data_IF_533742021680
#
_entry.id   IF_533742021680
#
_cell.length_a   1.000
_cell.length_b   1.000
_cell.length_c   1.000
_cell.angle_alpha   90.00
_cell.angle_beta   90.00
_cell.angle_gamma   90.00
#
_symmetry.space_group_name_H-M   'P 1'
#
loop_
_entity.id
_entity.type
_entity.pdbx_description
1 polymer ?
#
# COMPACT_ATOMS: atom_id res chain seq x y z
N UNK A 1 -42.69 31.17 19.12
CA UNK A 1 -44.41 30.30 19.17
C UNK A 1 -44.05 29.74 17.76
N UNK A 2 -43.62 28.63 17.56
CA UNK A 2 -44.03 27.52 17.01
C UNK A 2 -42.97 26.21 17.05
N UNK A 3 -44.00 25.19 18.49
CA UNK A 3 -44.12 23.79 18.48
C UNK A 3 -42.83 22.89 17.63
N UNK A 4 -42.30 22.29 18.74
CA UNK A 4 -41.40 21.21 18.30
C UNK A 4 -42.51 20.00 18.53
N UNK A 5 -42.65 19.10 17.79
CA UNK A 5 -43.24 17.50 18.09
C UNK A 5 -42.45 16.83 18.39
N UNK A 6 -42.14 16.12 19.71
CA UNK A 6 -41.21 15.18 19.83
C UNK A 6 -41.94 13.63 19.62
N UNK A 7 -42.15 12.95 18.81
CA UNK A 7 -42.33 11.66 18.45
C UNK A 7 -42.05 10.37 19.40
N UNK A 8 -42.53 10.04 20.72
CA UNK A 8 -42.23 9.32 21.64
C UNK A 8 -42.70 7.92 20.68
N UNK A 9 -41.73 6.89 20.55
CA UNK A 9 -41.98 5.29 20.33
C UNK A 9 -41.65 4.64 21.83
N UNK A 10 -43.12 4.34 21.87
CA UNK A 10 -42.83 3.27 23.18
C UNK A 10 -42.48 1.89 22.57
N UNK A 11 -41.79 1.25 23.56
CA UNK A 11 -41.26 0.09 23.52
C UNK A 11 -42.25 -1.12 24.73
N UNK A 12 -43.16 -1.85 24.24
CA UNK A 12 -43.60 -2.76 25.08
C UNK A 12 -43.37 -3.72 24.79
N UNK A 13 -42.57 -4.34 26.14
CA UNK A 13 -42.18 -5.80 26.31
C UNK A 13 -43.33 -6.53 26.68
N UNK A 14 -43.45 -7.65 26.26
CA UNK A 14 -45.13 -8.73 27.20
C UNK A 14 -43.86 -10.16 26.49
N UNK A 15 -43.59 -10.29 27.82
CA UNK A 15 -42.97 -11.97 28.05
C UNK A 15 -43.79 -12.86 28.24
N UNK A 16 -44.33 -13.77 27.61
CA UNK A 16 -45.04 -15.47 28.67
C UNK A 16 -44.64 -16.27 27.32
N UNK A 17 -43.98 -17.71 27.88
CA UNK A 17 -43.35 -18.67 27.24
C UNK A 17 -44.42 -19.18 26.69
N UNK A 18 -43.92 -20.40 26.19
CA UNK A 18 -44.62 -22.19 26.01
C UNK A 18 -43.32 -23.34 25.11
N UNK A 19 -43.24 -23.96 25.99
CA UNK A 19 -41.84 -24.73 25.37
C UNK A 19 -43.24 -25.59 24.29
N UNK A 20 -42.63 -25.64 22.97
CA UNK A 20 -42.90 -27.36 21.65
C UNK A 20 -41.62 -27.08 21.60
N UNK A 21 -40.68 -27.87 21.60
CA UNK A 21 -39.73 -28.80 20.13
C UNK A 21 -40.31 -29.26 19.38
N UNK A 22 -40.06 -28.69 18.10
CA UNK A 22 -39.87 -28.80 16.85
C UNK A 22 -38.62 -28.51 16.08
N UNK A 23 -37.82 -29.53 15.97
CA UNK A 23 -36.96 -29.72 14.91
C UNK A 23 -37.08 -29.39 13.81
N UNK A 24 -37.40 -27.90 13.32
CA UNK A 24 -37.54 -27.43 11.88
C UNK A 24 -35.75 -27.63 11.39
N UNK A 25 -35.55 -28.75 11.27
CA UNK A 25 -34.64 -28.35 9.78
C UNK A 25 -34.51 -27.48 8.32
N UNK A 26 -34.16 -26.32 8.95
CA UNK A 26 -33.88 -25.02 7.82
C UNK A 26 -32.76 -25.79 7.35
N UNK A 27 -33.09 -26.29 5.67
CA UNK A 27 -32.18 -26.46 4.76
C UNK A 27 -32.19 -24.36 4.62
N UNK A 28 -31.29 -23.99 4.88
CA UNK A 28 -30.93 -22.70 4.44
C UNK A 28 -29.97 -22.90 3.15
N UNK A 29 -30.26 -22.25 1.68
CA UNK A 29 -29.41 -22.40 0.72
C UNK A 29 -27.57 -21.35 1.15
N UNK A 30 -27.46 -22.21 1.28
CA UNK A 30 -25.89 -21.54 0.89
C UNK A 30 -25.65 -20.43 -0.09
N UNK A 31 -25.36 -19.15 0.32
CA UNK A 31 -25.15 -18.31 -0.93
C UNK A 31 -24.33 -18.36 -2.02
N UNK A 32 -25.07 -17.97 -2.58
CA UNK A 32 -23.98 -18.58 -3.92
C UNK A 32 -23.08 -17.43 -4.09
N UNK A 33 -22.24 -16.71 -3.19
CA UNK A 33 -21.18 -15.91 -3.49
C UNK A 33 -19.55 -16.41 -3.94
N UNK A 34 -19.48 -17.43 -3.73
CA UNK A 34 -18.41 -18.22 -4.73
C UNK A 34 -18.03 -17.99 -5.70
N UNK A 35 -19.61 -18.16 -6.78
CA UNK A 35 -19.25 -17.86 -8.34
C UNK A 35 -18.53 -16.37 -8.95
N UNK A 36 -18.81 -15.47 -8.32
CA UNK A 36 -18.28 -13.91 -8.53
C UNK A 36 -17.06 -13.97 -8.56
N UNK A 37 -16.34 -14.55 -7.49
CA UNK A 37 -14.41 -14.45 -7.41
C UNK A 37 -14.08 -15.53 -8.56
N UNK A 38 -14.38 -16.02 -8.94
CA UNK A 38 -13.87 -16.93 -10.29
C UNK A 38 -13.80 -16.34 -11.42
N UNK A 39 -14.99 -15.65 -11.67
CA UNK A 39 -15.23 -15.43 -13.11
C UNK A 39 -14.50 -14.02 -13.41
N UNK A 40 -14.21 -13.20 -12.07
CA UNK A 40 -13.51 -12.19 -12.26
C UNK A 40 -12.28 -12.42 -12.64
N UNK A 41 -11.60 -13.64 -11.87
CA UNK A 41 -10.33 -14.29 -12.10
C UNK A 41 -9.53 -14.20 -13.52
N UNK A 42 -10.56 -15.29 -13.91
CA UNK A 42 -10.84 -15.90 -15.38
C UNK A 42 -10.75 -14.73 -16.36
N UNK A 43 -11.80 -13.36 -16.45
CA UNK A 43 -11.73 -12.54 -17.19
C UNK A 43 -10.57 -11.56 -17.50
N UNK A 44 -9.95 -11.20 -15.99
CA UNK A 44 -8.10 -11.06 -16.42
C UNK A 44 -7.32 -11.21 -16.61
N UNK A 45 -7.75 -12.72 -16.26
CA UNK A 45 -6.23 -13.69 -16.88
C UNK A 45 -6.70 -13.68 -18.70
N UNK A 46 -8.02 -13.94 -19.00
CA UNK A 46 -8.06 -13.81 -20.57
C UNK A 46 -8.12 -12.51 -21.03
N UNK A 47 -8.23 -11.35 -20.54
CA UNK A 47 -7.53 -10.34 -21.29
C UNK A 47 -6.26 -9.68 -21.30
N UNK A 48 -5.34 -10.14 -20.28
CA UNK A 48 -4.04 -10.47 -20.10
C UNK A 48 -3.57 -11.30 -21.36
N UNK A 49 -3.91 -12.28 -21.87
CA UNK A 49 -3.81 -13.51 -22.72
C UNK A 49 -3.84 -12.90 -24.30
N UNK A 50 -5.19 -12.38 -24.14
CA UNK A 50 -5.64 -11.28 -25.71
C UNK A 50 -4.81 -10.42 -25.58
N UNK A 51 -4.37 -9.84 -24.53
CA UNK A 51 -3.56 -8.18 -24.70
C UNK A 51 -1.75 -8.95 -25.01
N UNK A 52 -1.51 -10.28 -24.98
CA UNK A 52 -0.15 -10.87 -25.13
C UNK A 52 0.74 -10.28 -24.25
N UNK A 53 0.84 -9.51 -22.83
CA UNK A 53 1.55 -9.19 -21.90
C UNK A 53 0.84 -8.74 -21.14
N UNK A 54 1.56 -8.69 -19.73
CA UNK A 54 1.15 -8.26 -18.40
C UNK A 54 1.71 -6.93 -18.51
N UNK A 55 1.10 -6.16 -18.10
CA UNK A 55 0.91 -4.71 -17.52
C UNK A 55 1.24 -4.52 -15.85
N UNK A 56 2.35 -4.48 -16.04
CA UNK A 56 3.06 -4.29 -14.46
C UNK A 56 2.84 -2.82 -13.79
N UNK A 57 2.22 -2.84 -12.74
CA UNK A 57 3.11 -1.11 -11.91
C UNK A 57 3.73 -1.49 -11.62
N UNK A 58 4.74 -0.82 -11.20
CA UNK A 58 6.19 -0.63 -10.37
C UNK A 58 6.35 0.50 -9.78
N UNK A 59 7.52 1.01 -9.06
CA UNK A 59 8.10 1.97 -8.77
C UNK A 59 8.70 2.99 -9.64
N UNK A 60 8.49 4.11 -9.17
CA UNK A 60 9.32 5.42 -10.13
C UNK A 60 11.01 5.04 -10.58
N UNK A 61 11.11 4.07 -9.58
CA UNK A 61 12.67 4.41 -9.48
C UNK A 61 13.41 4.08 -8.27
N UNK A 62 13.86 2.72 -7.52
CA UNK A 62 13.63 2.26 -6.44
C UNK A 62 14.82 1.47 -6.37
N UNK A 63 16.19 1.63 -6.62
CA UNK A 63 17.07 0.71 -6.67
C UNK A 63 17.00 -0.65 -5.85
N UNK A 64 17.48 -1.68 -6.83
CA UNK A 64 16.91 -3.21 -5.90
C UNK A 64 15.57 -3.80 -6.16
N UNK A 65 14.86 -2.84 -6.25
CA UNK A 65 13.48 -3.30 -6.67
C UNK A 65 12.47 -2.89 -7.83
N UNK A 66 12.71 -2.06 -8.11
CA UNK A 66 12.69 -1.59 -9.56
C UNK A 66 12.85 -0.14 -9.81
N UNK A 67 13.68 -0.39 -11.08
CA UNK A 67 14.64 1.02 -11.87
C UNK A 67 14.97 0.35 -12.57
N UNK A 68 14.42 1.86 -13.65
CA UNK A 68 15.06 1.54 -15.21
C UNK A 68 16.60 2.43 -15.21
N UNK A 69 17.24 1.61 -15.93
CA UNK A 69 18.44 2.18 -16.41
C UNK A 69 18.36 3.05 -17.71
N UNK A 70 19.39 4.29 -18.25
CA UNK A 70 19.52 5.09 -18.90
C UNK A 70 18.72 4.42 -20.49
N UNK A 71 19.35 3.63 -20.74
CA UNK A 71 18.62 2.45 -21.83
C UNK A 71 17.21 2.05 -21.65
N UNK A 72 16.27 2.01 -20.61
CA UNK A 72 14.99 1.70 -20.37
C UNK A 72 15.00 0.31 -20.04
N UNK A 73 16.06 -0.80 -19.86
CA UNK A 73 15.60 -1.90 -19.43
C UNK A 73 15.52 -1.75 -17.34
N UNK A 74 14.54 -1.91 -17.05
CA UNK A 74 14.10 -2.64 -15.82
C UNK A 74 14.96 -3.31 -14.83
N UNK A 75 15.41 -3.24 -13.95
CA UNK A 75 15.80 -4.27 -12.83
C UNK A 75 15.49 -4.18 -11.34
N UNK A 76 15.41 -5.43 -10.57
CA UNK A 76 15.28 -5.55 -9.63
C UNK A 76 14.17 -6.69 -9.05
N UNK A 77 13.92 -6.55 -8.00
CA UNK A 77 12.92 -7.90 -7.26
C UNK A 77 11.58 -7.92 -7.65
N UNK A 78 11.27 -6.93 -7.53
CA UNK A 78 10.10 -6.44 -8.49
C UNK A 78 9.83 -6.42 -9.45
N UNK A 79 10.51 -5.97 -10.34
CA UNK A 79 10.50 -6.62 -11.75
C UNK A 79 10.83 -8.21 -12.09
N UNK A 80 11.00 -8.64 -11.79
CA UNK A 80 11.64 -10.15 -11.60
C UNK A 80 10.70 -11.10 -11.52
N UNK A 81 9.72 -10.25 -10.23
CA UNK A 81 8.00 -11.20 -9.78
C UNK A 81 7.56 -10.93 -10.88
N UNK A 82 7.73 -9.66 -11.70
CA UNK A 82 6.43 -9.46 -13.08
C UNK A 82 6.75 -10.14 -14.36
N UNK A 83 8.19 -10.36 -14.00
CA UNK A 83 8.67 -11.34 -15.34
C UNK A 83 8.57 -12.64 -15.05
N UNK A 84 8.26 -13.49 -13.98
CA UNK A 84 8.01 -14.49 -13.36
C UNK A 84 6.68 -14.75 -13.94
N UNK A 85 5.87 -13.71 -13.11
CA UNK A 85 4.14 -14.23 -14.06
C UNK A 85 3.79 -14.11 -15.58
N UNK A 86 5.07 -13.12 -16.18
CA UNK A 86 4.84 -12.77 -17.58
C UNK A 86 5.49 -14.73 -17.96
N UNK A 87 6.61 -15.44 -17.61
CA UNK A 87 6.94 -16.42 -17.50
C UNK A 87 5.89 -17.65 -17.82
N UNK A 88 5.08 -17.31 -17.01
CA UNK A 88 4.05 -17.88 -16.23
C UNK A 88 2.66 -18.30 -17.19
N UNK A 89 2.49 -16.92 -17.92
CA UNK A 89 0.97 -16.77 -18.29
C UNK A 89 1.48 -16.91 -20.39
N UNK A 90 2.99 -16.81 -20.43
CA UNK A 90 3.00 -16.64 -21.61
C UNK A 90 4.17 -18.07 -22.11
N UNK A 91 5.01 -18.66 -21.28
CA UNK A 91 6.10 -19.55 -21.42
C UNK A 91 7.32 -18.14 -21.42
N UNK A 92 7.31 -16.77 -21.49
CA UNK A 92 8.03 -15.80 -22.05
C UNK A 92 7.97 -14.82 -21.12
N UNK A 93 9.42 -14.70 -20.18
CA UNK A 93 9.61 -13.25 -19.82
C UNK A 93 9.62 -12.20 -20.19
N UNK A 94 9.85 -11.59 -21.04
CA UNK A 94 10.09 -10.62 -22.04
C UNK A 94 8.29 -10.24 -22.12
N UNK A 95 7.55 -10.60 -22.37
CA UNK A 95 6.09 -10.23 -22.30
C UNK A 95 5.51 -9.55 -21.28
N UNK A 96 6.33 -8.61 -20.67
CA UNK A 96 5.60 -7.78 -19.56
C UNK A 96 5.58 -6.12 -19.69
N UNK A 97 5.03 -5.22 -19.55
CA UNK A 97 5.69 -3.87 -19.68
C UNK A 97 5.28 -3.12 -18.23
N UNK A 98 5.62 -2.50 -18.22
CA UNK A 98 6.25 -1.92 -16.74
C UNK A 98 5.45 -0.45 -16.80
N UNK A 99 4.99 0.01 -15.98
CA UNK A 99 4.32 1.17 -15.46
C UNK A 99 4.75 2.02 -13.86
N UNK A 100 5.95 3.06 -14.30
CA UNK A 100 6.11 3.53 -12.97
C UNK A 100 4.79 3.92 -12.17
N UNK A 101 4.78 4.05 -11.26
CA UNK A 101 3.50 4.74 -10.37
C UNK A 101 3.99 4.89 -8.88
N UNK A 102 3.65 6.60 -8.54
CA UNK A 102 3.84 6.90 -6.81
C UNK A 102 3.30 6.16 -6.32
N UNK A 103 3.14 6.23 -5.11
CA UNK A 103 2.68 5.29 -3.89
C UNK A 103 1.07 5.90 -3.35
N UNK A 104 0.82 7.39 -4.12
CA UNK A 104 -0.53 7.50 -4.27
C UNK A 104 -1.18 6.93 -5.53
N UNK A 105 -0.76 6.82 -6.95
CA UNK A 105 -1.26 6.90 -7.76
C UNK A 105 -1.86 5.00 -8.04
N UNK A 106 -0.82 4.25 -7.30
CA UNK A 106 -0.73 2.81 -7.43
C UNK A 106 -2.47 1.86 -7.30
N UNK A 107 -2.78 2.49 -6.27
CA UNK A 107 -4.26 2.02 -6.25
C UNK A 107 -5.04 1.81 -6.80
N UNK A 108 -4.92 3.52 -7.40
CA UNK A 108 -6.40 3.78 -8.88
C UNK A 108 -5.89 3.14 -9.91
N UNK A 109 -4.46 3.00 -10.32
CA UNK A 109 -4.14 2.36 -11.85
C UNK A 109 -4.34 1.02 -11.72
N UNK A 110 -4.31 0.23 -9.96
CA UNK A 110 -4.54 -1.16 -10.53
C UNK A 110 -6.33 -1.37 -10.23
N UNK A 111 -7.29 -0.58 -9.68
CA UNK A 111 -8.64 -0.29 -9.79
C UNK A 111 -8.96 -0.36 -10.89
N UNK A 112 -8.56 0.81 -11.56
CA UNK A 112 -9.09 0.98 -13.21
C UNK A 112 -8.74 0.04 -14.32
N UNK A 113 -7.84 -1.13 -14.05
CA UNK A 113 -7.05 -1.90 -15.32
C UNK A 113 -6.11 -1.04 -15.70
N UNK A 114 -5.82 -0.24 -15.09
CA UNK A 114 -4.35 0.47 -16.38
C UNK A 114 -3.66 -0.54 -15.65
N UNK A 115 -3.03 -1.53 -15.09
CA UNK A 115 -2.22 -1.84 -14.49
C UNK A 115 -2.98 -3.38 -14.49
N UNK A 116 -2.34 -4.46 -14.69
CA UNK A 116 -2.75 -6.20 -14.42
C UNK A 116 -2.09 -6.30 -13.04
N UNK A 117 -1.34 -5.91 -12.84
CA UNK A 117 -0.66 -6.33 -11.34
C UNK A 117 0.10 -5.09 -10.40
N UNK A 118 0.64 -5.51 -9.67
CA UNK A 118 1.11 -4.34 -9.01
C UNK A 118 2.54 -4.84 -7.93
N UNK A 119 3.85 -4.81 -8.56
CA UNK A 119 4.75 -5.27 -7.88
C UNK A 119 5.92 -3.98 -7.66
N UNK A 120 5.66 -3.84 -6.53
CA UNK A 120 6.22 -2.38 -5.21
C UNK A 120 6.12 -2.65 -4.12
N UNK A 121 7.39 -2.28 -3.62
CA UNK A 121 7.15 -1.50 -1.63
C UNK A 121 5.30 -1.51 -1.75
N UNK A 122 4.64 -2.50 -1.54
CA UNK A 122 3.68 -2.05 -0.88
C UNK A 122 3.43 -3.39 0.08
N UNK A 123 2.94 -2.56 1.15
CA UNK A 123 3.06 -3.18 2.37
C UNK A 123 1.32 -3.89 2.50
N UNK A 124 1.65 -5.02 2.88
CA UNK A 124 0.17 -5.72 2.74
C UNK A 124 -0.31 -5.08 4.52
N UNK A 125 -1.85 -5.38 4.36
CA UNK A 125 -2.01 -4.37 5.48
C UNK A 125 -3.76 -4.86 5.73
N UNK A 126 -4.53 -5.17 6.36
CA UNK A 126 -5.97 -5.52 6.49
C UNK A 126 -7.10 -3.97 6.05
N UNK A 127 -6.66 -3.13 6.11
CA UNK A 127 -7.45 -2.24 5.27
C UNK A 127 -7.39 -1.85 3.94
N UNK A 128 -5.80 -2.53 3.33
CA UNK A 128 -5.95 -2.30 2.02
C UNK A 128 -6.32 -3.58 1.69
N UNK A 129 -6.19 -4.79 2.00
CA UNK A 129 -6.76 -5.89 1.64
C UNK A 129 -8.27 -5.64 1.61
N UNK A 130 -9.36 -5.62 2.80
CA UNK A 130 -10.38 -5.36 2.85
C UNK A 130 -11.31 -4.31 2.32
N UNK A 131 -10.45 -3.34 2.78
CA UNK A 131 -11.67 -2.07 2.67
C UNK A 131 -11.06 -1.54 1.01
N UNK A 132 -10.46 -1.25 0.54
CA UNK A 132 -9.55 -0.92 -0.91
C UNK A 132 -10.29 -1.75 -1.65
N UNK A 133 -10.59 -3.50 -1.62
CA UNK A 133 -10.15 -4.66 -2.73
C UNK A 133 -9.73 -5.23 -3.21
N UNK A 134 -8.42 -4.97 -2.55
CA UNK A 134 -7.10 -5.76 -3.28
C UNK A 134 -7.14 -7.34 -2.63
N UNK A 135 -6.21 -7.79 -3.73
CA UNK A 135 -5.69 -8.91 -3.58
C UNK A 135 -4.46 -9.18 -3.27
N UNK A 136 -3.96 -10.07 -2.08
CA UNK A 136 -2.57 -9.77 -1.94
C UNK A 136 -2.18 -11.07 -2.61
N UNK A 137 -1.48 -11.37 -3.78
CA UNK A 137 -0.91 -12.76 -3.85
C UNK A 137 0.44 -13.22 -2.93
N UNK A 138 1.01 -12.29 -2.42
CA UNK A 138 2.31 -13.05 -1.66
C UNK A 138 3.09 -11.90 -1.05
N UNK A 139 3.88 -12.15 -0.36
CA UNK A 139 5.16 -11.23 -0.27
C UNK A 139 6.31 -11.74 -0.76
N UNK A 140 7.03 -11.09 -1.35
CA UNK A 140 8.42 -10.73 -2.03
C UNK A 140 9.47 -10.39 -1.32
N UNK A 141 8.85 -9.47 0.12
CA UNK A 141 10.17 -8.92 1.10
C UNK A 141 9.56 -8.71 1.75
N UNK A 142 10.53 -8.98 2.98
CA UNK A 142 10.13 -8.40 4.29
C UNK A 142 10.64 -7.24 5.03
N UNK A 143 10.12 -6.38 5.19
CA UNK A 143 10.60 -5.14 5.65
C UNK A 143 9.98 -4.48 7.00
N UNK A 144 10.64 -3.47 7.37
CA UNK A 144 10.12 -2.40 8.47
C UNK A 144 10.58 -1.09 8.20
N UNK A 145 9.62 -0.56 8.88
CA UNK A 145 9.90 1.24 8.70
C UNK A 145 11.51 1.56 9.63
N UNK A 146 11.80 2.87 8.88
CA UNK A 146 13.11 3.31 9.48
C UNK A 146 13.01 4.65 9.66
N UNK A 147 14.45 5.17 9.81
CA UNK A 147 14.24 6.69 9.83
C UNK A 147 15.50 7.16 9.24
N UNK A 148 15.93 7.92 8.53
CA UNK A 148 17.57 8.47 8.11
C UNK A 148 17.12 9.96 8.35
N UNK A 149 18.62 10.13 9.51
CA UNK A 149 19.17 11.35 9.66
C UNK A 149 20.45 11.53 9.59
N UNK A 150 20.68 12.36 9.17
CA UNK A 150 22.47 13.36 8.58
C UNK A 150 23.00 12.62 10.18
N UNK A 151 24.19 11.69 9.88
CA UNK A 151 25.23 11.73 11.16
C UNK A 151 25.46 13.31 12.10
N UNK A 152 25.70 14.13 11.88
CA UNK A 152 26.06 15.35 11.98
C UNK A 152 25.21 16.11 13.49
N UNK A 153 23.84 15.73 13.53
CA UNK A 153 22.85 15.57 14.32
C UNK A 153 23.33 14.62 15.47
N UNK A 154 23.77 13.93 15.70
CA UNK A 154 24.53 13.04 16.25
C UNK A 154 22.80 12.18 17.12
N UNK A 155 21.57 11.89 16.84
CA UNK A 155 20.51 11.47 16.95
C UNK A 155 20.89 9.83 17.24
N UNK A 156 20.61 8.87 18.34
CA UNK A 156 20.56 7.63 18.09
C UNK A 156 19.58 7.09 18.17
N UNK A 157 18.20 7.86 18.71
CA UNK A 157 17.06 7.49 19.29
C UNK A 157 16.10 8.23 18.14
N UNK A 158 14.69 7.38 18.08
CA UNK A 158 13.74 8.03 17.29
C UNK A 158 12.90 8.77 18.70
N UNK A 159 13.36 8.75 19.37
CA UNK A 159 12.72 9.29 20.51
C UNK A 159 13.24 10.87 20.83
N UNK A 160 14.64 10.75 20.56
CA UNK A 160 15.16 12.11 20.45
C UNK A 160 15.25 13.41 19.74
N UNK A 161 14.03 12.60 18.02
CA UNK A 161 13.20 13.55 17.02
C UNK A 161 12.20 14.51 17.61
N UNK A 162 11.70 14.83 18.81
CA UNK A 162 10.99 15.83 18.88
C UNK A 162 11.12 17.26 18.25
N UNK A 163 10.36 17.75 17.58
CA UNK A 163 9.85 19.12 17.11
C UNK A 163 10.78 18.64 15.53
N UNK A 164 10.89 17.86 14.80
CA UNK A 164 11.80 17.37 13.92
C UNK A 164 10.56 17.37 12.56
N UNK A 165 11.25 18.31 11.88
CA UNK A 165 11.00 18.43 10.71
C UNK A 165 11.02 16.81 9.74
N UNK A 166 10.20 16.25 9.21
CA UNK A 166 9.68 14.90 8.44
C UNK A 166 9.57 14.80 7.43
N UNK A 167 10.97 14.18 6.79
CA UNK A 167 9.96 14.33 5.27
C UNK A 167 9.33 12.76 5.25
N UNK A 168 8.37 12.41 4.04
CA UNK A 168 7.76 11.00 3.79
C UNK A 168 6.90 11.42 2.49
N UNK A 169 6.97 10.22 1.83
CA UNK A 169 5.59 10.02 0.77
C UNK A 169 4.61 9.84 1.29
N UNK A 170 3.81 10.85 0.18
CA UNK A 170 1.90 10.34 0.35
C UNK A 170 1.60 9.26 0.38
N UNK A 171 0.39 8.56 0.74
CA UNK A 171 -0.22 7.42 0.09
C UNK A 171 0.49 6.26 1.14
N UNK A 172 1.49 6.59 1.60
CA UNK A 172 2.24 5.27 2.51
C UNK A 172 1.71 4.92 3.91
N UNK A 173 2.03 3.76 4.28
CA UNK A 173 1.79 3.28 5.37
C UNK A 173 2.33 4.10 6.31
N UNK A 174 3.99 4.49 5.89
CA UNK A 174 4.65 5.20 6.52
C UNK A 174 4.28 6.68 7.25
N UNK A 175 3.82 7.17 6.54
CA UNK A 175 2.83 8.21 6.69
C UNK A 175 2.24 8.76 8.00
N UNK A 176 1.77 7.55 7.50
CA UNK A 176 0.30 7.24 8.93
C UNK A 176 1.62 6.91 10.03
N UNK A 177 2.39 5.88 10.02
CA UNK A 177 2.84 5.61 11.27
C UNK A 177 3.86 6.39 11.83
N UNK A 178 4.42 7.45 11.01
CA UNK A 178 5.31 8.36 11.92
C UNK A 178 4.21 9.70 12.74
N UNK A 179 3.01 9.40 12.15
CA UNK A 179 2.24 10.78 12.94
C UNK A 179 1.62 9.94 14.27
N UNK A 180 1.55 8.60 14.29
CA UNK A 180 1.27 7.77 15.33
C UNK A 180 2.21 7.42 16.40
N UNK A 181 3.15 7.29 16.06
CA UNK A 181 4.70 7.22 16.87
C UNK A 181 4.76 8.42 17.24
N UNK A 182 4.72 9.92 16.69
CA UNK A 182 5.36 10.89 17.58
C UNK A 182 4.11 11.15 18.75
N UNK A 183 2.69 11.20 17.93
CA UNK A 183 2.00 11.20 19.05
C UNK A 183 1.92 10.35 20.26
N UNK A 184 2.14 8.85 19.82
CA UNK A 184 2.03 7.78 21.25
C UNK A 184 3.09 8.55 22.09
N UNK A 185 4.30 9.34 21.97
CA UNK A 185 5.30 9.59 22.30
C UNK A 185 5.59 10.58 23.33
N UNK A 186 4.37 11.30 22.81
CA UNK A 186 4.34 12.72 23.42
C UNK A 186 5.22 13.83 22.23
N UNK A 187 5.49 13.11 21.30
CA UNK A 187 6.46 14.15 20.45
C UNK A 187 5.82 14.99 19.42
N UNK A 188 6.43 16.54 19.14
CA UNK A 188 6.01 16.85 18.03
C UNK A 188 6.41 16.84 16.99
N UNK A 189 6.28 17.03 15.75
CA UNK A 189 6.76 17.50 14.08
C UNK A 189 5.86 17.57 13.37
N UNK A 190 6.96 17.79 12.31
CA UNK A 190 6.54 18.86 11.17
C UNK A 190 6.56 18.14 10.04
N UNK A 191 4.76 17.21 9.12
CA UNK A 191 5.29 16.63 8.54
C UNK A 191 5.48 17.34 7.68
N UNK A 192 6.61 16.68 6.00
CA UNK A 192 6.84 17.23 4.82
C UNK A 192 6.52 16.22 3.79
N UNK A 193 5.63 15.93 3.42
CA UNK A 193 4.66 15.03 2.31
C UNK A 193 4.90 15.27 0.77
N UNK A 194 5.38 14.52 0.04
CA UNK A 194 5.61 14.70 -1.29
C UNK A 194 4.59 13.34 -1.88
N UNK A 195 4.53 13.63 -3.09
CA UNK A 195 4.16 12.44 -4.09
C UNK A 195 5.16 11.92 -4.82
N UNK A 196 6.04 12.95 -4.93
CA UNK A 196 7.10 11.97 -5.55
C UNK A 196 8.11 11.84 -5.19
N UNK A 197 8.89 10.27 -4.93
CA UNK A 197 9.77 9.77 -4.26
C UNK A 197 11.18 11.01 -4.32
N UNK A 198 11.47 10.95 -5.76
CA UNK A 198 12.38 12.05 -6.26
C UNK A 198 12.71 13.27 -5.39
N UNK A 199 11.39 13.96 -5.18
CA UNK A 199 11.18 14.83 -4.17
C UNK A 199 11.63 15.13 -2.89
N UNK A 200 11.05 13.72 -2.19
CA UNK A 200 11.60 13.87 -1.15
C UNK A 200 13.14 13.37 -0.80
N UNK A 201 14.07 12.78 -1.67
CA UNK A 201 15.18 12.62 -1.91
C UNK A 201 15.40 14.27 -1.42
N UNK A 202 15.20 15.32 -3.17
CA UNK A 202 15.82 15.93 -2.84
C UNK A 202 15.74 17.03 -1.49
N UNK A 203 14.21 16.92 -1.10
CA UNK A 203 14.16 17.73 0.08
C UNK A 203 14.87 17.49 1.44
N UNK A 204 15.21 16.29 1.77
CA UNK A 204 15.88 15.43 2.43
C UNK A 204 17.45 16.34 2.11
N UNK A 205 17.97 15.79 1.28
CA UNK A 205 19.18 16.14 0.72
C UNK A 205 19.63 17.76 0.68
N UNK A 206 18.87 18.49 0.85
CA UNK A 206 18.93 20.00 0.93
C UNK A 206 18.19 20.67 1.74
N UNK A 207 18.55 19.68 3.40
CA UNK A 207 18.31 19.87 4.44
C UNK A 207 16.81 20.94 4.71
N UNK A 208 15.72 20.44 4.23
CA UNK A 208 14.62 20.88 4.26
C UNK A 208 13.63 20.25 4.91
N UNK A 209 14.23 18.93 5.19
CA UNK A 209 13.77 18.21 6.24
C UNK A 209 14.96 17.55 7.27
N UNK A 210 14.92 17.60 8.90
CA UNK A 210 15.82 16.95 9.66
C UNK A 210 15.61 15.35 9.47
N UNK A 211 14.97 14.53 8.79
CA UNK A 211 14.52 13.45 9.05
C UNK A 211 13.53 12.94 7.67
N UNK A 212 14.47 11.64 7.50
CA UNK A 212 13.40 10.56 5.89
C UNK A 212 13.06 9.75 6.48
N UNK A 213 11.19 9.44 6.53
CA UNK A 213 11.40 8.28 7.05
C UNK A 213 10.38 7.47 5.91
N UNK A 214 10.62 6.11 5.93
CA UNK A 214 10.07 5.10 4.76
C UNK A 214 10.69 3.51 5.25
N UNK A 215 10.42 2.86 4.14
CA UNK A 215 11.45 1.35 4.43
C UNK A 215 12.84 1.08 4.67
N UNK A 216 12.97 0.53 5.69
CA UNK A 216 14.55 0.45 5.87
C UNK A 216 15.27 0.04 4.73
N UNK A 217 14.56 -0.48 3.67
CA UNK A 217 15.40 -1.34 2.66
C UNK A 217 14.96 -0.12 1.27
N UNK A 218 13.51 0.54 1.60
CA UNK A 218 14.04 1.73 0.70
C UNK A 218 14.78 2.81 1.11
N UNK A 219 15.03 3.43 2.50
CA UNK A 219 15.77 4.05 2.85
C UNK A 219 17.24 3.82 2.87
N UNK A 220 17.59 2.94 2.55
CA UNK A 220 19.21 2.17 2.01
C UNK A 220 19.35 2.46 0.75
N UNK A 221 17.76 2.32 -0.26
CA UNK A 221 18.19 1.89 -1.91
C UNK A 221 18.35 3.87 -1.76
N UNK A 222 17.49 4.82 -1.43
CA UNK A 222 17.30 5.95 -1.57
C UNK A 222 18.91 6.30 -1.31
N UNK A 223 19.41 6.42 -0.05
CA UNK A 223 20.51 6.95 0.26
C UNK A 223 21.55 6.81 -1.35
N UNK A 224 21.93 6.49 -1.92
CA UNK A 224 22.09 6.02 -2.91
C UNK A 224 22.41 6.93 -3.80
N UNK A 225 20.74 8.15 -3.97
CA UNK A 225 20.99 9.09 -4.24
C UNK A 225 21.12 10.20 -3.60
N UNK A 226 21.65 10.40 -2.66
CA UNK A 226 22.43 11.88 -1.86
C UNK A 226 23.45 11.93 -2.39
N UNK A 227 23.50 13.22 -2.44
CA UNK A 227 24.71 14.16 -2.52
C UNK A 227 25.74 13.94 -1.58
N UNK A 228 25.49 13.16 0.04
CA UNK A 228 26.53 12.62 0.84
C UNK A 228 25.45 11.91 1.66
N UNK A 229 25.91 10.28 1.26
CA UNK A 229 25.28 8.95 1.42
C UNK A 229 25.55 8.88 3.28
N UNK A 230 26.80 9.59 3.69
CA UNK A 230 27.21 9.03 5.15
C UNK A 230 26.68 9.95 6.30
#
# INVERSE_FOLDING_TARGET
MNNISIVLVAIVAAAAGYFGSTMMKTDAPIPAAVKTETASVEATLNAVKAKGFVQCGVSQGLPGFSNADDAGNWTGIDVDVCRGVAAAVFGDASKVKYTPLSSKQRFTALASGEIDMLSRNTTWTMTRDTQLGLNFAGVNYYDGQGFLVPTKLGIKSALEMDGANVCSQTGTTTELNVTDFFRENGMKFNLVAFEEADAVVAAYDSGRCDVYTTDRSGLAAQRTKLANPD
#
